data_IF_746454609674
#
_entry.id   IF_746454609674
#
_cell.length_a   1.000
_cell.length_b   1.000
_cell.length_c   1.000
_cell.angle_alpha   90.00
_cell.angle_beta   90.00
_cell.angle_gamma   90.00
#
_symmetry.space_group_name_H-M   'P 1'
#
loop_
_entity.id
_entity.type
_entity.pdbx_description
1 polymer ?
#
# COMPACT_ATOMS: atom_id res chain seq x y z
N UNK A 1 5.45 -11.69 3.44
CA UNK A 1 3.95 -10.81 3.68
C UNK A 1 2.95 -11.15 2.51
N UNK A 2 1.59 -10.85 2.63
CA UNK A 2 0.49 -11.42 1.74
C UNK A 2 0.83 -10.38 1.46
N UNK A 3 0.25 -10.61 0.19
CA UNK A 3 0.00 -9.08 -0.82
C UNK A 3 -1.64 -8.60 -0.11
N UNK A 4 -1.67 -7.48 -0.09
CA UNK A 4 -2.83 -6.97 0.48
C UNK A 4 -3.45 -5.96 -0.45
N UNK A 5 -5.24 -6.33 -0.88
CA UNK A 5 -5.33 -5.03 -2.36
C UNK A 5 -5.38 -3.97 -1.17
N UNK A 6 -5.59 -3.21 -1.97
CA UNK A 6 -5.15 -1.51 -1.82
C UNK A 6 -6.74 -1.07 -0.95
N UNK A 7 -7.66 -1.69 -1.72
CA UNK A 7 -9.57 -0.88 -1.30
C UNK A 7 -9.36 -1.74 0.21
N UNK A 8 -8.80 -3.10 0.61
CA UNK A 8 -8.77 -3.21 2.02
C UNK A 8 -7.79 -2.28 2.85
N UNK A 9 -6.55 -2.40 2.23
CA UNK A 9 -5.32 -0.76 2.69
C UNK A 9 -6.50 0.51 3.50
N UNK A 10 -7.13 0.94 2.31
CA UNK A 10 -8.53 1.63 2.70
C UNK A 10 -9.14 1.47 3.60
N UNK A 11 -9.88 0.66 3.46
CA UNK A 11 -10.89 0.25 4.44
C UNK A 11 -10.59 -0.06 5.67
N UNK A 12 -9.46 -0.79 5.96
CA UNK A 12 -8.99 -0.79 7.60
C UNK A 12 -8.28 0.61 8.27
N UNK A 13 -7.38 0.72 7.55
CA UNK A 13 -6.93 2.47 7.55
C UNK A 13 -7.92 3.38 8.03
N UNK A 14 -8.95 3.58 7.47
CA UNK A 14 -10.05 4.77 8.50
C UNK A 14 -9.75 5.67 7.87
N UNK A 15 -8.59 6.21 6.39
CA UNK A 15 -8.33 7.16 6.45
C UNK A 15 -8.67 7.70 5.09
N UNK A 16 -8.92 9.23 4.46
CA UNK A 16 -8.98 9.38 3.60
C UNK A 16 -8.29 8.59 2.04
N UNK A 17 -8.87 8.18 1.22
CA UNK A 17 -8.63 7.68 -0.01
C UNK A 17 -6.79 7.94 -0.70
N UNK A 18 -7.48 9.62 -0.53
CA UNK A 18 -6.09 10.48 -1.43
C UNK A 18 -5.11 10.09 -0.15
N UNK A 19 -5.14 10.37 0.81
CA UNK A 19 -4.18 10.15 2.02
C UNK A 19 -3.52 8.84 2.28
N UNK A 20 -4.27 7.60 2.02
CA UNK A 20 -3.84 6.46 1.47
C UNK A 20 -2.59 6.26 0.33
N UNK A 21 -3.00 6.91 -0.51
CA UNK A 21 -2.63 6.21 -1.82
C UNK A 21 -1.45 7.49 -1.52
N UNK A 22 -1.17 8.20 -0.87
CA UNK A 22 0.27 9.29 -0.79
C UNK A 22 0.85 8.71 0.23
N UNK A 23 0.60 8.06 1.04
CA UNK A 23 1.27 7.48 1.98
C UNK A 23 1.95 5.98 1.38
N UNK A 24 0.98 5.09 0.78
CA UNK A 24 1.34 4.07 -0.46
C UNK A 24 2.37 4.60 -1.60
N UNK A 25 2.22 5.60 -2.03
CA UNK A 25 3.30 6.00 -3.05
C UNK A 25 4.61 6.58 -2.22
N UNK A 26 4.91 7.25 -1.21
CA UNK A 26 5.82 7.63 -0.37
C UNK A 26 6.54 6.05 0.05
N UNK A 27 5.94 5.50 0.71
CA UNK A 27 6.67 4.16 0.95
C UNK A 27 6.75 3.22 0.25
N UNK A 28 6.69 2.90 -1.52
CA UNK A 28 7.09 2.62 -2.16
C UNK A 28 8.20 3.15 -2.96
N UNK A 29 8.50 4.83 -2.94
CA UNK A 29 9.54 5.26 -3.57
C UNK A 29 10.83 5.21 -2.33
N UNK A 30 10.08 5.11 -0.83
CA UNK A 30 11.48 4.91 -0.16
C UNK A 30 12.18 2.87 0.02
N UNK A 31 11.22 2.13 -0.96
CA UNK A 31 11.68 0.85 -1.08
C UNK A 31 11.62 0.06 -0.10
N UNK A 32 10.08 0.42 0.86
CA UNK A 32 9.55 -0.44 2.41
C UNK A 32 8.48 -1.30 1.64
N UNK A 33 8.16 -1.10 0.27
CA UNK A 33 6.87 -1.55 -0.30
C UNK A 33 6.79 -1.74 -1.69
N UNK A 34 5.93 -2.96 -2.79
CA UNK A 34 6.15 -2.94 -4.02
C UNK A 34 4.55 -3.12 -4.17
N UNK A 35 4.18 -2.77 -5.22
CA UNK A 35 2.80 -2.91 -6.02
C UNK A 35 2.61 -4.01 -7.05
N UNK A 36 1.62 -5.08 -6.80
CA UNK A 36 1.54 -5.85 -7.42
C UNK A 36 0.46 -5.75 -8.59
N UNK A 37 0.63 -6.22 -10.00
CA UNK A 37 -0.93 -6.26 -10.53
C UNK A 37 -1.85 -6.60 -10.09
N UNK A 38 -3.12 -5.40 -9.68
CA UNK A 38 -4.23 -5.95 -9.62
C UNK A 38 -4.45 -4.68 -8.33
N UNK A 39 -3.80 -3.75 -8.19
CA UNK A 39 -3.59 -2.87 -6.91
C UNK A 39 -3.78 -3.59 -5.89
N UNK A 40 -1.97 -4.43 -5.77
CA UNK A 40 -1.90 -5.01 -4.63
C UNK A 40 -0.79 -4.25 -3.76
N UNK A 41 -0.70 -4.48 -2.55
CA UNK A 41 0.56 -4.04 -1.68
C UNK A 41 1.37 -4.84 -1.09
N UNK A 42 2.47 -5.27 -1.06
CA UNK A 42 3.39 -6.12 -0.35
C UNK A 42 4.75 -5.40 0.44
N UNK A 43 4.67 -5.29 1.50
CA UNK A 43 5.56 -5.49 2.20
C UNK A 43 7.07 -5.99 1.69
N UNK A 44 8.29 -4.98 1.30
CA UNK A 44 9.55 -5.27 0.95
C UNK A 44 10.15 -6.20 2.11
N UNK A 45 11.56 -7.21 1.87
CA UNK A 45 12.18 -7.66 2.84
C UNK A 45 12.95 -6.51 3.41
N UNK A 46 13.39 -6.07 5.25
CA UNK A 46 14.43 -5.80 5.50
C UNK A 46 16.03 -5.62 5.25
#
# INVERSE_FOLDING_TARGET
PTPTPMDEIIRQSGAPVQQVRAVVLELELAGRIHRDPGDRVSLLPA
#
